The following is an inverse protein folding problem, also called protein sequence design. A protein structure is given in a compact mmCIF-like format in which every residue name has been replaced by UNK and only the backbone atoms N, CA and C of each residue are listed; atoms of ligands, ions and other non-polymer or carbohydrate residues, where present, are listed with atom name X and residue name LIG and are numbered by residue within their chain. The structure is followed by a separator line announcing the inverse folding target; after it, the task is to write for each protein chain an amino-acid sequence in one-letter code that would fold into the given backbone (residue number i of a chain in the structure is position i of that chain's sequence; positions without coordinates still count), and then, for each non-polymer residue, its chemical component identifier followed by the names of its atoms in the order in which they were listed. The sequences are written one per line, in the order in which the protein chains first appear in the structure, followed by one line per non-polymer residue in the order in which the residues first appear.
data_IF_728332822305
#
_entry.id   IF_728332822305
#
_cell.length_a   1.000
_cell.length_b   1.000
_cell.length_c   1.000
_cell.angle_alpha   90.00
_cell.angle_beta   90.00
_cell.angle_gamma   90.00
#
_symmetry.space_group_name_H-M   'P 1'
#
loop_
_entity.id
_entity.type
_entity.pdbx_description
1 polymer ?
#
# COMPACT_ATOMS: atom_id res chain seq x y z
N UNK A 1 -29.75 1.05 6.05
CA UNK A 1 -29.25 1.56 5.71
C UNK A 1 -27.77 1.43 5.37
N UNK A 2 -27.25 0.68 5.19
CA UNK A 2 -26.16 0.29 5.34
C UNK A 2 -26.37 0.00 3.60
N UNK A 3 -25.23 0.96 2.92
CA UNK A 3 -25.28 0.78 1.72
C UNK A 3 -23.56 0.23 1.74
N UNK A 4 -23.14 -0.41 0.40
CA UNK A 4 -21.65 -0.60 -0.41
C UNK A 4 -20.80 0.17 0.73
N UNK A 5 -20.69 1.91 0.49
CA UNK A 5 -20.02 2.12 1.21
C UNK A 5 -19.68 2.22 2.74
N UNK A 6 -20.24 1.16 3.41
CA UNK A 6 -20.05 1.21 4.64
C UNK A 6 -19.66 0.25 5.31
N UNK A 7 -19.09 -0.68 3.99
CA UNK A 7 -18.35 -1.47 4.48
C UNK A 7 -17.07 -0.77 4.34
N UNK A 8 -16.32 0.18 3.64
CA UNK A 8 -15.12 1.01 4.07
C UNK A 8 -15.57 1.93 5.16
N UNK A 9 -14.77 1.51 6.42
CA UNK A 9 -15.40 2.61 8.03
C UNK A 9 -14.25 3.66 7.96
N UNK A 10 -13.07 3.59 7.20
CA UNK A 10 -11.45 4.18 7.09
C UNK A 10 -11.44 4.62 5.73
N UNK A 11 -10.46 5.73 5.46
CA UNK A 11 -10.35 6.61 4.31
C UNK A 11 -8.87 5.64 3.87
N UNK A 12 -8.96 5.57 2.89
CA UNK A 12 -7.75 5.34 2.75
C UNK A 12 -7.02 6.59 1.98
N UNK A 13 -5.03 6.25 2.49
CA UNK A 13 -4.46 7.37 1.62
C UNK A 13 -4.02 6.79 0.64
N UNK A 14 -3.69 8.25 -0.40
CA UNK A 14 -3.65 7.90 -1.88
C UNK A 14 -2.51 8.55 -1.98
N UNK A 15 -1.02 7.66 -2.62
CA UNK A 15 -0.40 8.26 -2.61
C UNK A 15 0.86 7.05 -3.93
N UNK A 16 1.98 7.50 -4.07
CA UNK A 16 2.88 6.75 -4.88
C UNK A 16 4.21 6.76 -4.56
N UNK A 17 4.66 5.44 -4.17
CA UNK A 17 5.87 5.05 -3.63
C UNK A 17 6.03 3.32 -3.53
N UNK A 18 7.26 3.31 -3.72
CA UNK A 18 7.66 2.16 -3.83
C UNK A 18 7.21 0.85 -2.97
N UNK A 19 6.57 -0.43 -3.49
CA UNK A 19 6.72 -1.22 -2.48
C UNK A 19 7.42 -2.83 -2.58
N UNK A 20 7.64 -3.56 -1.93
CA UNK A 20 8.24 -4.56 -2.08
C UNK A 20 8.25 -5.84 -1.45
N UNK A 21 7.66 -6.74 -2.51
CA UNK A 21 6.88 -8.09 -1.95
C UNK A 21 7.65 -9.22 -2.69
N UNK A 22 7.60 -10.25 -2.06
CA UNK A 22 8.47 -11.40 -2.44
C UNK A 22 7.01 -12.49 -1.57
N UNK A 23 7.41 -13.88 -1.96
CA UNK A 23 7.06 -14.94 -0.94
C UNK A 23 7.38 -15.51 0.12
N UNK A 24 8.36 -15.36 0.15
CA UNK A 24 9.17 -14.81 1.54
C UNK A 24 10.50 -14.32 0.72
N UNK A 25 11.37 -13.15 2.05
CA UNK A 25 12.09 -12.28 2.02
C UNK A 25 13.61 -12.96 1.94
N UNK A 26 13.70 -14.83 1.31
CA UNK A 26 15.05 -15.48 1.73
C UNK A 26 15.17 -15.14 -0.35
N UNK A 27 13.74 -15.35 -0.57
CA UNK A 27 13.88 -15.53 -2.54
C UNK A 27 14.09 -14.05 -2.59
N UNK A 28 13.51 -14.25 -4.28
CA UNK A 28 13.83 -13.06 -5.31
C UNK A 28 12.81 -12.18 -4.72
N UNK A 29 13.19 -10.74 -4.86
CA UNK A 29 12.20 -9.58 -4.53
C UNK A 29 11.65 -8.75 -5.43
N UNK A 30 10.54 -8.75 -5.86
CA UNK A 30 10.01 -7.84 -6.76
C UNK A 30 9.61 -6.15 -6.33
N UNK A 31 9.39 -5.64 -7.03
CA UNK A 31 8.89 -4.01 -7.11
C UNK A 31 7.75 -3.90 -7.47
N UNK A 32 6.65 -3.06 -7.16
CA UNK A 32 5.36 -2.49 -7.41
C UNK A 32 6.19 -0.67 -7.04
N UNK A 33 4.09 0.35 -7.01
CA UNK A 33 4.20 0.67 -6.52
C UNK A 33 2.73 1.22 -5.82
N UNK A 34 2.84 1.48 -4.60
CA UNK A 34 1.73 1.81 -3.59
C UNK A 34 1.04 2.57 -4.32
N UNK A 35 -0.47 2.43 -4.24
CA UNK A 35 -1.73 3.44 -4.73
C UNK A 35 -2.40 3.60 -3.80
N UNK A 36 -2.69 3.08 -3.01
CA UNK A 36 -3.32 3.65 -1.68
C UNK A 36 -3.08 2.85 -0.53
N UNK A 37 -3.28 2.78 0.74
CA UNK A 37 -3.63 1.90 2.08
C UNK A 37 -4.22 2.33 2.84
N UNK A 38 -4.44 1.99 3.84
CA UNK A 38 -5.37 2.13 5.02
C UNK A 38 -4.52 1.17 6.16
N UNK A 39 -5.44 0.75 7.39
CA UNK A 39 -4.21 0.11 8.34
C UNK A 39 -4.59 -1.31 8.21
N UNK A 40 -5.26 -1.66 7.28
CA UNK A 40 -5.79 -3.30 7.24
C UNK A 40 -5.15 -3.92 5.65
N UNK A 41 -5.12 -2.43 4.56
CA UNK A 41 -5.56 -3.19 3.10
C UNK A 41 -4.87 -2.16 2.47
N UNK A 42 -3.87 -2.44 1.13
CA UNK A 42 -3.10 -1.91 0.37
C UNK A 42 -3.33 -2.10 -0.90
N UNK A 43 -3.28 -1.26 -1.91
CA UNK A 43 -3.47 -1.35 -3.41
C UNK A 43 -2.08 -1.45 -3.70
N UNK A 44 -2.00 -2.05 -4.64
CA UNK A 44 -0.37 -1.48 -5.79
C UNK A 44 -0.27 -2.23 -6.88
N UNK A 45 -0.01 -1.46 -7.87
CA UNK A 45 0.84 -1.91 -9.03
C UNK A 45 1.60 -2.66 -9.89
N UNK A 46 2.10 -3.64 -10.57
CA UNK A 46 3.28 -4.18 -10.72
C UNK A 46 3.17 -4.91 -12.09
N UNK A 47 4.43 -5.29 -12.36
CA UNK A 47 4.70 -5.88 -13.41
C UNK A 47 3.56 -7.15 -14.19
N UNK A 48 3.08 -7.82 -15.27
CA UNK A 48 2.18 -8.57 -15.47
C UNK A 48 3.28 -9.92 -15.81
N UNK A 49 4.29 -10.78 -15.27
CA UNK A 49 5.30 -11.08 -15.35
C UNK A 49 4.67 -12.75 -14.55
N UNK A 50 6.06 -13.70 -14.97
CA UNK A 50 6.12 -14.66 -13.87
C UNK A 50 5.95 -14.69 -12.47
N UNK A 51 6.39 -13.65 -11.88
CA UNK A 51 6.70 -13.50 -10.87
C UNK A 51 5.26 -12.46 -10.46
N UNK A 52 4.18 -12.28 -10.47
CA UNK A 52 3.31 -11.17 -10.36
C UNK A 52 2.31 -11.88 -9.84
N UNK A 53 2.33 -11.52 -8.65
CA UNK A 53 0.82 -12.45 -7.49
C UNK A 53 -0.28 -12.57 -8.27
N UNK A 54 -0.99 -13.55 -7.43
CA UNK A 54 -1.97 -14.48 -7.79
C UNK A 54 -3.16 -14.09 -6.32
N UNK A 55 -4.22 -14.22 -6.38
CA UNK A 55 -5.48 -14.21 -5.61
C UNK A 55 -5.32 -15.08 -4.56
N UNK A 56 -5.36 -15.20 -3.21
CA UNK A 56 -5.06 -15.95 -2.44
C UNK A 56 -3.26 -16.26 -1.96
N UNK A 57 -2.59 -15.89 -2.46
CA UNK A 57 -1.00 -15.96 -2.15
C UNK A 57 -0.65 -15.44 -1.21
N UNK A 58 -0.16 -15.87 -0.30
CA UNK A 58 0.70 -15.19 0.91
C UNK A 58 2.03 -14.52 0.66
N UNK A 59 1.82 -13.24 1.24
CA UNK A 59 3.19 -12.25 0.53
C UNK A 59 3.81 -11.64 1.37
N UNK A 60 5.56 -11.57 1.80
CA UNK A 60 5.71 -10.65 1.87
C UNK A 60 6.31 -9.24 1.96
N UNK A 61 6.02 -8.45 2.58
CA UNK A 61 5.96 -6.81 2.06
C UNK A 61 6.94 -5.95 2.87
N UNK A 62 7.37 -5.09 2.53
CA UNK A 62 7.91 -3.77 2.63
C UNK A 62 7.11 -2.57 1.82
N UNK A 63 7.13 -1.34 2.33
CA UNK A 63 6.51 -0.67 2.39
C UNK A 63 6.86 0.89 3.26
N UNK A 64 6.86 2.46 2.82
CA UNK A 64 6.78 3.16 3.69
C UNK A 64 5.81 3.66 3.55
N UNK A 65 4.94 4.55 4.92
CA UNK A 65 4.21 5.38 4.60
C UNK A 65 4.49 6.64 5.46
N UNK A 66 3.89 8.01 4.88
CA UNK A 66 3.77 9.00 5.15
C UNK A 66 3.21 9.13 6.54
N UNK A 67 3.74 9.49 7.41
CA UNK A 67 3.01 9.95 8.45
C UNK A 67 3.56 11.61 9.07
N UNK A 68 2.49 12.08 9.42
CA UNK A 68 2.31 13.79 10.00
C UNK A 68 2.23 13.85 11.61
N UNK A 69 3.35 14.51 11.84
CA UNK A 69 3.21 14.39 13.39
C UNK A 69 3.15 15.97 13.89
N UNK A 70 2.49 16.03 15.21
CA UNK A 70 1.76 17.10 15.62
C UNK A 70 2.60 18.59 15.73
N UNK A 71 3.86 18.54 14.88
CA UNK A 71 4.08 19.74 15.31
C UNK A 71 5.07 19.75 13.85
N UNK A 72 3.78 19.50 12.76
CA UNK A 72 4.37 19.95 10.83
C UNK A 72 5.36 18.76 10.95
N UNK A 73 6.02 18.26 11.51
CA UNK A 73 6.78 17.30 11.49
C UNK A 73 6.39 15.93 10.56
N UNK A 74 7.37 15.52 9.20
CA UNK A 74 6.63 14.64 8.01
C UNK A 74 8.22 13.66 8.36
N UNK A 75 7.84 12.45 8.28
CA UNK A 75 8.64 11.27 8.21
C UNK A 75 7.76 9.92 8.08
N UNK A 76 8.98 9.51 6.80
CA UNK A 76 8.34 7.86 6.41
C UNK A 76 8.84 6.55 7.54
N UNK A 77 7.74 6.05 8.00
CA UNK A 77 7.54 4.83 8.59
C UNK A 77 7.74 3.72 7.85
N UNK A 78 8.54 2.79 8.27
CA UNK A 78 8.82 1.12 7.43
C UNK A 78 8.36 0.38 7.87
N UNK A 79 7.38 -0.38 7.33
CA UNK A 79 6.70 -1.42 7.49
C UNK A 79 7.00 -2.31 6.79
N UNK A 80 7.26 -3.99 7.70
CA UNK A 80 6.75 -5.27 6.96
C UNK A 80 5.78 -5.63 7.46
N UNK A 81 5.24 -6.51 6.48
CA UNK A 81 3.82 -6.74 6.64
C UNK A 81 3.52 -8.31 6.06
N UNK A 82 3.15 -9.62 6.17
CA UNK A 82 3.06 -10.55 5.91
C UNK A 82 1.13 -10.59 5.29
N UNK A 83 1.22 -10.30 4.08
CA UNK A 83 -0.32 -10.08 3.45
C UNK A 83 -1.01 -11.01 2.44
N UNK A 84 -2.03 -11.42 2.30
CA UNK A 84 -2.60 -11.92 1.57
C UNK A 84 -3.34 -11.45 0.66
N UNK A 85 -2.69 -11.72 -0.64
CA UNK A 85 -3.54 -11.02 -1.68
C UNK A 85 -5.00 -11.75 -1.88
N UNK A 86 -5.82 -10.52 -2.08
CA UNK A 86 -7.34 -10.63 -1.91
C UNK A 86 -7.57 -10.78 -3.62
N UNK A 87 -6.64 -9.77 -4.54
CA UNK A 87 -7.60 -9.60 -5.46
C UNK A 87 -6.69 -9.13 -7.04
N UNK A 88 -6.73 -9.45 -7.53
CA UNK A 88 -6.04 -9.00 -8.91
C UNK A 88 -6.32 -8.88 -10.00
N UNK A 89 -6.15 -7.70 -10.45
CA UNK A 89 -7.14 -6.83 -11.88
C UNK A 89 -6.32 -6.78 -12.94
N UNK A 90 -5.92 -6.93 -14.14
CA UNK A 90 -5.28 -6.68 -15.59
C UNK A 90 -5.37 -5.12 -15.36
N UNK A 91 -5.06 -4.01 -15.73
CA UNK A 91 -4.68 -2.81 -15.69
C UNK A 91 -4.75 -2.65 -16.99
N UNK A 92 -3.65 -3.26 -18.12
CA UNK A 92 -3.29 -3.36 -19.02
C UNK A 92 -2.37 -4.91 -19.35
N UNK A 93 -2.15 -5.33 -20.76
CA UNK A 93 -1.19 -6.42 -21.05
C UNK A 93 -0.10 -6.26 -20.25
N UNK A 94 0.58 -5.25 -19.74
CA UNK A 94 1.86 -4.92 -19.31
C UNK A 94 1.59 -5.00 -17.17
N UNK A 95 0.77 -4.32 -17.06
CA UNK A 95 0.41 -4.31 -15.71
C UNK A 95 -0.92 -4.61 -14.77
N UNK A 96 -0.51 -5.11 -13.59
CA UNK A 96 -1.57 -5.63 -12.62
C UNK A 96 -1.57 -4.98 -11.60
N UNK A 97 -3.14 -4.75 -11.04
CA UNK A 97 -3.13 -4.18 -10.09
C UNK A 97 -3.60 -5.08 -8.87
N UNK A 98 -3.12 -5.03 -7.81
CA UNK A 98 -2.92 -5.95 -6.88
C UNK A 98 -3.27 -5.45 -5.63
N UNK A 99 -4.44 -6.04 -4.94
CA UNK A 99 -4.96 -5.70 -3.61
C UNK A 99 -4.76 -6.47 -2.49
N UNK A 100 -4.14 -6.25 -1.48
CA UNK A 100 -3.56 -7.01 -0.35
C UNK A 100 -4.27 -7.10 0.82
N UNK A 101 -4.31 -7.75 1.82
CA UNK A 101 -4.67 -7.73 2.94
C UNK A 101 -3.62 -7.88 4.09
N UNK A 102 -3.46 -7.15 5.01
CA UNK A 102 -2.47 -7.31 5.74
C UNK A 102 -3.04 -8.15 7.41
N UNK A 103 -1.88 -9.14 7.57
CA UNK A 103 -2.16 -10.08 8.87
C UNK A 103 -2.14 -9.28 10.10
N UNK A 104 -0.96 -8.21 9.85
CA UNK A 104 -1.70 -7.69 10.68
C UNK A 104 -1.83 -5.77 10.75
N UNK A 105 -2.99 -5.54 11.25
CA UNK A 105 -2.82 -3.71 10.95
C UNK A 105 -2.20 -2.93 11.37
N UNK A 106 -1.69 -1.78 10.67
CA UNK A 106 -0.82 -0.74 10.79
C UNK A 106 -0.71 -0.07 12.25
N UNK A 107 -0.43 0.57 13.12
CA UNK A 107 -0.35 1.07 14.04
C UNK A 107 -1.41 2.15 14.13
N UNK A 108 -1.78 2.99 12.96
CA UNK A 108 -2.71 3.73 12.59
C UNK A 108 -3.15 3.46 11.44
N UNK A 109 -4.31 5.40 10.96
CA UNK A 109 -4.94 4.80 10.16
C UNK A 109 -4.29 5.97 9.02
N UNK A 110 -3.85 5.57 8.11
CA UNK A 110 -2.91 6.44 6.94
C UNK A 110 -3.70 7.19 6.73
N UNK A 111 -5.07 7.16 5.88
CA UNK A 111 -5.68 8.29 5.32
C UNK A 111 -6.63 9.13 5.92
N UNK A 112 -6.57 9.37 7.35
CA UNK A 112 -6.95 9.67 8.48
C UNK A 112 -6.28 10.69 9.13
N UNK A 113 -5.28 10.77 8.65
CA UNK A 113 -3.78 11.85 9.40
C UNK A 113 -4.57 12.98 9.25
N UNK A 114 -4.04 14.34 9.92
CA UNK A 114 -4.83 15.16 9.87
C UNK A 114 -3.80 16.03 8.10
N UNK A 115 -3.08 15.79 7.52
CA UNK A 115 -2.79 16.02 6.20
C UNK A 115 -3.85 15.19 4.80
N UNK A 116 -4.61 16.05 3.73
CA UNK A 116 -4.86 14.86 3.11
C UNK A 116 -4.09 14.49 2.19
N UNK A 117 -4.64 13.46 0.83
CA UNK A 117 -3.51 13.18 0.20
C UNK A 117 -2.67 13.87 -0.71
N UNK A 118 -2.99 14.72 -0.97
CA UNK A 118 -2.16 16.08 -2.32
C UNK A 118 -1.40 16.69 -1.32
N UNK A 119 -1.46 17.05 -0.01
CA UNK A 119 -0.29 17.36 1.09
C UNK A 119 1.04 16.08 0.98
N UNK A 120 0.32 14.86 1.45
CA UNK A 120 1.11 13.83 1.56
C UNK A 120 1.74 13.85 -0.03
N UNK A 121 1.19 13.26 -1.08
CA UNK A 121 1.89 13.18 -2.23
C UNK A 121 2.89 14.44 -2.83
N UNK A 122 2.90 16.01 -2.21
CA UNK A 122 3.29 16.98 -2.57
C UNK A 122 4.71 16.82 -1.14
N UNK A 123 4.58 16.15 0.00
CA UNK A 123 5.79 16.14 0.67
C UNK A 123 6.10 15.05 0.09
N UNK A 124 6.10 13.43 -0.45
CA UNK A 124 6.80 12.70 -0.98
C UNK A 124 7.89 13.33 -2.12
N UNK A 125 7.20 14.26 -3.00
CA UNK A 125 7.90 14.61 -3.78
C UNK A 125 9.34 15.65 -3.41
N UNK A 126 9.39 16.48 -2.54
CA UNK A 126 9.83 16.90 -1.77
C UNK A 126 10.91 15.94 -1.43
N UNK A 127 10.93 14.90 -0.93
CA UNK A 127 11.81 13.45 -0.24
C UNK A 127 12.32 12.73 -1.23
N UNK A 128 12.02 12.82 -2.60
CA UNK A 128 12.83 12.37 -3.86
C UNK A 128 13.70 13.33 -4.26
N UNK A 129 13.78 14.14 -4.14
CA UNK A 129 14.63 14.85 -4.81
C UNK A 129 16.33 15.00 -4.27
#
# INVERSE_FOLDING_TARGET
METGNERRCERRLRYHWPIWFAEDFNGMLSHGQLIDVSSNTAAFTCKADEASPYAGQSLSTRFSIPCFGAEDGFELANFARTCQVRRVDGVSDFIKRVVIQFAEPLPFKPGEQAEDEFDAQERLKAVTI
#
